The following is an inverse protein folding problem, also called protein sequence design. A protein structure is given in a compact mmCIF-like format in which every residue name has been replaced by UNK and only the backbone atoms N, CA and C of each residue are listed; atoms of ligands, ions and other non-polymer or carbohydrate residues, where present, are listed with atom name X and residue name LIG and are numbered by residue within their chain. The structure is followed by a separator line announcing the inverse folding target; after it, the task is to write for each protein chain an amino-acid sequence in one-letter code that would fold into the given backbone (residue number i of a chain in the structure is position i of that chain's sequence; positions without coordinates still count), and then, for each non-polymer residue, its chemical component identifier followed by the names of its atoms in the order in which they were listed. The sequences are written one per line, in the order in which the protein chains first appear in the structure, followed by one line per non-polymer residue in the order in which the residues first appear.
data_IF_823242091252
#
_entry.id   IF_823242091252
#
_cell.length_a   1.000
_cell.length_b   1.000
_cell.length_c   1.000
_cell.angle_alpha   90.00
_cell.angle_beta   90.00
_cell.angle_gamma   90.00
#
_symmetry.space_group_name_H-M   'P 1'
#
loop_
_entity.id
_entity.type
_entity.pdbx_description
1 polymer ?
#
# COMPACT_ATOMS: atom_id res chain seq x y z
N UNK A 1 15.91 7.66 28.62
CA UNK A 1 16.32 6.30 27.52
C UNK A 1 17.28 6.80 26.11
N UNK A 2 17.92 5.81 26.59
CA UNK A 2 18.79 6.11 25.20
C UNK A 2 18.30 5.08 24.30
N UNK A 3 18.19 5.15 22.82
CA UNK A 3 17.29 4.33 22.04
C UNK A 3 18.89 4.12 21.37
N UNK A 4 19.09 2.90 20.81
CA UNK A 4 20.06 1.93 19.83
C UNK A 4 19.47 2.41 18.48
N UNK A 5 19.70 3.15 17.48
CA UNK A 5 19.33 3.00 16.12
C UNK A 5 20.13 2.47 15.40
N UNK A 6 19.89 1.27 14.48
CA UNK A 6 20.31 0.83 13.15
C UNK A 6 19.59 0.63 11.98
N UNK A 7 20.62 0.66 10.97
CA UNK A 7 19.67 1.01 9.63
C UNK A 7 19.36 -0.86 9.75
N UNK A 8 17.96 -0.69 8.85
CA UNK A 8 17.42 -1.80 7.67
C UNK A 8 18.06 -2.56 7.31
N UNK A 9 18.13 -3.80 7.83
CA UNK A 9 18.70 -4.77 6.59
C UNK A 9 17.96 -6.36 6.61
N UNK A 10 18.52 -6.99 5.40
CA UNK A 10 17.95 -8.77 5.87
C UNK A 10 18.18 -9.29 6.95
N UNK A 11 19.28 -9.06 7.91
CA UNK A 11 18.96 -9.54 9.17
C UNK A 11 18.49 -8.90 9.79
N UNK A 12 18.35 -7.65 10.57
CA UNK A 12 17.45 -6.88 11.13
C UNK A 12 16.25 -6.85 10.92
N UNK A 13 15.72 -7.27 9.68
CA UNK A 13 14.04 -7.29 9.65
C UNK A 13 13.70 -7.92 10.10
N UNK A 14 13.56 -8.87 10.73
CA UNK A 14 13.19 -10.04 11.69
C UNK A 14 12.93 -9.44 12.94
N UNK A 15 13.50 -8.47 13.25
CA UNK A 15 13.13 -7.88 14.72
C UNK A 15 11.55 -6.91 14.53
N UNK A 16 11.11 -6.91 13.15
CA UNK A 16 10.04 -6.42 12.97
C UNK A 16 8.40 -7.11 13.44
N UNK A 17 8.77 -8.19 13.58
CA UNK A 17 7.77 -9.59 13.79
C UNK A 17 7.33 -9.26 14.96
N UNK A 18 7.85 -9.23 16.10
CA UNK A 18 7.63 -8.78 17.05
C UNK A 18 6.33 -7.60 17.07
N UNK A 19 7.75 -6.38 16.48
CA UNK A 19 6.97 -4.78 16.72
C UNK A 19 5.85 -4.90 15.97
N UNK A 20 5.34 -5.36 15.00
CA UNK A 20 4.36 -5.44 14.19
C UNK A 20 3.40 -5.98 14.72
N UNK A 21 3.24 -6.71 15.58
CA UNK A 21 2.26 -7.56 16.28
C UNK A 21 2.22 -6.73 17.56
N UNK A 22 2.90 -5.77 18.38
CA UNK A 22 3.17 -4.92 19.37
C UNK A 22 1.93 -3.82 18.72
N UNK A 23 2.39 -3.05 18.00
CA UNK A 23 1.80 -1.97 17.14
C UNK A 23 0.52 -2.05 16.53
N UNK A 24 0.23 -3.05 15.54
CA UNK A 24 -0.77 -3.22 14.69
C UNK A 24 -1.42 -4.11 14.96
N UNK A 25 -1.11 -5.05 16.18
CA UNK A 25 -2.66 -6.34 16.48
C UNK A 25 -2.35 -7.40 15.38
N UNK A 26 -1.17 -7.53 14.83
CA UNK A 26 -1.43 -8.11 13.18
C UNK A 26 0.03 -9.07 13.44
N UNK A 27 -0.32 -9.98 13.18
CA UNK A 27 1.33 -11.17 12.52
C UNK A 27 1.54 -11.17 11.37
N UNK A 28 2.82 -11.08 10.85
CA UNK A 28 3.73 -11.22 9.91
C UNK A 28 4.51 -11.69 9.97
N UNK A 29 4.69 -12.67 8.93
CA UNK A 29 6.01 -13.23 8.77
C UNK A 29 7.48 -12.54 8.04
N UNK A 30 8.39 -13.16 9.18
CA UNK A 30 9.73 -12.57 8.48
C UNK A 30 9.89 -12.64 6.57
N UNK A 31 9.44 -13.89 6.05
CA UNK A 31 9.62 -13.53 4.67
C UNK A 31 8.66 -13.01 4.25
N UNK A 32 7.45 -12.54 4.61
CA UNK A 32 6.53 -11.45 4.04
C UNK A 32 7.40 -9.95 4.00
N UNK A 33 7.59 -9.40 4.98
CA UNK A 33 8.65 -8.24 5.36
C UNK A 33 9.92 -8.36 4.89
N UNK A 34 10.85 -9.44 4.24
CA UNK A 34 12.03 -9.67 3.83
C UNK A 34 11.64 -9.07 2.03
N UNK A 35 10.75 -10.05 1.81
CA UNK A 35 9.46 -9.35 0.58
C UNK A 35 9.28 -7.99 0.44
N UNK A 36 8.67 -7.64 1.12
CA UNK A 36 8.21 -5.89 1.53
C UNK A 36 9.50 -5.27 1.15
N UNK A 37 10.72 -5.58 1.63
CA UNK A 37 11.55 -4.37 1.56
C UNK A 37 12.57 -4.77 0.70
N UNK A 38 12.72 -5.64 -0.15
CA UNK A 38 13.47 -6.07 -0.99
C UNK A 38 13.09 -5.40 -2.67
N UNK A 39 13.34 -4.20 -2.43
CA UNK A 39 13.49 -3.53 -3.48
C UNK A 39 14.57 -3.33 -4.88
N UNK A 40 15.18 -4.58 -4.75
CA UNK A 40 16.74 -4.12 -5.38
C UNK A 40 16.17 -3.93 -7.12
N UNK A 41 15.47 -4.70 -7.51
CA UNK A 41 14.70 -4.30 -8.98
C UNK A 41 14.26 -2.76 -9.45
N UNK A 42 14.46 -1.76 -8.56
CA UNK A 42 14.21 0.02 -8.56
C UNK A 42 15.97 0.22 -7.95
N UNK A 43 17.21 -0.03 -7.64
CA UNK A 43 17.61 -0.25 -6.76
C UNK A 43 18.08 -0.46 -5.63
N UNK A 44 17.50 0.90 -5.00
CA UNK A 44 17.41 1.17 -3.29
C UNK A 44 17.28 -0.17 -2.74
N UNK A 45 17.55 -0.75 -1.56
CA UNK A 45 16.68 -1.48 -0.62
C UNK A 45 16.64 -1.03 0.49
N UNK A 46 15.95 -1.97 1.65
CA UNK A 46 16.36 -2.05 2.73
C UNK A 46 16.16 -0.41 3.89
N UNK A 47 15.47 0.38 2.84
CA UNK A 47 15.41 1.92 3.51
C UNK A 47 14.54 2.35 4.82
N UNK A 48 15.14 2.32 5.46
CA UNK A 48 14.69 2.39 6.75
C UNK A 48 15.57 2.62 8.44
N UNK A 49 15.51 2.48 9.40
CA UNK A 49 15.69 2.35 11.04
C UNK A 49 14.74 1.89 11.52
N UNK A 50 15.50 0.74 12.58
CA UNK A 50 14.88 0.15 13.82
C UNK A 50 15.88 0.98 15.39
N UNK A 51 14.35 1.41 16.36
CA UNK A 51 15.08 1.93 17.70
C UNK A 51 14.79 0.96 18.52
N UNK A 52 16.07 0.27 19.18
CA UNK A 52 16.32 -0.72 20.33
C UNK A 52 16.05 -0.22 21.43
N UNK A 53 16.12 -0.23 22.82
CA UNK A 53 16.02 -0.82 24.16
C UNK A 53 17.34 -0.98 24.44
N UNK A 54 17.82 -0.84 25.35
CA UNK A 54 19.46 -1.56 25.93
C UNK A 54 19.93 -3.00 26.08
N UNK A 55 17.92 -3.24 26.03
CA UNK A 55 18.31 -4.87 26.00
C UNK A 55 18.14 -5.44 24.93
N UNK A 56 18.05 -4.41 23.62
CA UNK A 56 17.88 -5.17 22.43
C UNK A 56 16.17 -5.60 21.91
N UNK A 57 15.70 -5.23 22.28
CA UNK A 57 13.92 -5.24 21.65
C UNK A 57 13.71 -3.91 20.60
N UNK A 58 13.30 -4.30 19.84
CA UNK A 58 12.95 -3.47 18.71
C UNK A 58 11.24 -2.72 19.18
N UNK A 59 11.46 -1.52 19.18
CA UNK A 59 10.62 -0.39 20.04
C UNK A 59 9.78 0.58 19.14
N UNK A 60 10.73 0.87 17.95
CA UNK A 60 9.88 1.28 17.11
C UNK A 60 10.80 1.33 15.55
N UNK A 61 10.05 1.60 14.20
CA UNK A 61 10.45 1.51 12.93
C UNK A 61 9.93 2.69 12.14
N UNK A 62 10.83 2.73 11.39
CA UNK A 62 10.55 3.63 10.50
C UNK A 62 11.15 3.50 8.64
N UNK A 63 10.09 3.16 7.99
CA UNK A 63 11.06 2.90 6.23
C UNK A 63 9.62 3.14 4.72
N UNK A 64 11.04 3.37 4.16
CA UNK A 64 10.02 3.59 3.00
C UNK A 64 10.21 2.62 2.00
N UNK A 65 10.06 2.20 0.99
CA UNK A 65 9.75 1.27 0.00
C UNK A 65 9.66 2.21 -1.71
N UNK A 66 11.42 2.30 -2.18
CA UNK A 66 11.07 2.60 -3.35
C UNK A 66 10.65 2.41 -4.59
N UNK A 67 10.51 3.38 -5.51
CA UNK A 67 9.13 2.35 -6.75
C UNK A 67 10.10 3.55 -7.74
N UNK A 68 9.93 3.39 -9.29
CA UNK A 68 9.44 4.07 -9.80
C UNK A 68 8.41 5.18 -9.93
N UNK A 69 8.73 5.88 -10.60
CA UNK A 69 7.83 7.49 -10.49
C UNK A 69 7.67 7.88 -11.58
N UNK A 70 6.33 8.50 -12.11
CA UNK A 70 6.48 9.53 -12.99
C UNK A 70 6.41 10.97 -12.32
N UNK A 71 7.02 12.28 -12.71
CA UNK A 71 7.22 13.04 -12.23
C UNK A 71 7.36 14.23 -12.89
N UNK A 72 6.71 15.21 -13.41
CA UNK A 72 6.74 16.30 -14.51
C UNK A 72 7.21 15.69 -16.01
N UNK A 73 6.82 14.54 -16.10
CA UNK A 73 6.75 13.35 -17.34
C UNK A 73 8.22 12.58 -16.99
N UNK A 74 9.00 13.22 -16.06
CA UNK A 74 10.15 12.55 -16.33
C UNK A 74 9.99 11.17 -15.32
N UNK A 75 10.59 10.17 -15.44
CA UNK A 75 11.25 8.92 -14.53
C UNK A 75 11.66 8.69 -13.46
N UNK A 76 11.51 9.03 -12.62
CA UNK A 76 12.54 9.00 -11.43
C UNK A 76 12.40 8.07 -10.30
N UNK A 77 12.79 7.92 -9.07
CA UNK A 77 12.86 6.83 -8.42
C UNK A 77 12.16 8.01 -7.18
N UNK A 78 11.06 7.34 -6.27
CA UNK A 78 10.33 8.07 -5.23
C UNK A 78 10.58 6.67 -4.30
N UNK A 79 9.65 6.93 -2.95
CA UNK A 79 9.32 5.81 -2.02
C UNK A 79 8.72 6.49 -1.32
N UNK A 80 7.48 5.27 -1.50
CA UNK A 80 6.04 5.07 -0.33
C UNK A 80 7.00 4.85 1.03
N UNK A 81 6.36 6.11 1.51
CA UNK A 81 6.42 5.63 3.64
C UNK A 81 5.32 4.81 3.88
N UNK A 82 5.61 3.35 4.81
CA UNK A 82 5.57 2.40 5.00
C UNK A 82 5.82 2.17 6.63
N UNK A 83 4.37 0.85 6.99
CA UNK A 83 4.73 0.06 8.00
C UNK A 83 5.54 1.35 9.11
N UNK A 84 4.99 2.82 9.55
CA UNK A 84 5.12 3.39 10.66
C UNK A 84 4.96 3.32 12.00
N UNK A 85 5.86 2.18 12.67
CA UNK A 85 5.50 1.44 14.09
C UNK A 85 6.10 1.90 15.48
N UNK A 86 5.50 2.44 16.25
CA UNK A 86 6.44 2.46 17.55
C UNK A 86 5.11 1.93 19.03
N UNK A 87 6.15 1.10 19.33
CA UNK A 87 5.42 0.12 20.15
C UNK A 87 4.62 0.71 21.32
N UNK A 88 3.42 1.01 21.94
CA UNK A 88 2.93 1.36 22.61
C UNK A 88 3.61 2.17 23.99
N UNK A 89 4.15 1.34 24.78
CA UNK A 89 4.81 1.74 25.62
C UNK A 89 6.32 2.62 25.35
N UNK A 90 6.58 2.90 23.98
CA UNK A 90 7.16 3.55 23.89
C UNK A 90 6.98 4.90 22.32
N UNK A 91 5.85 5.47 22.78
CA UNK A 91 5.06 6.25 22.45
C UNK A 91 5.57 7.62 23.03
N UNK A 92 5.29 8.92 22.18
CA UNK A 92 5.86 9.88 22.47
C UNK A 92 6.87 10.15 23.01
N UNK A 93 7.75 9.75 22.71
CA UNK A 93 9.22 9.50 23.02
C UNK A 93 9.90 10.37 22.13
N UNK A 94 9.44 10.70 20.79
CA UNK A 94 10.28 11.42 19.44
C UNK A 94 10.99 10.14 18.33
N UNK A 95 10.64 9.29 18.30
CA UNK A 95 11.67 8.11 18.20
C UNK A 95 10.66 7.99 16.55
N UNK A 96 9.43 8.12 15.97
CA UNK A 96 8.66 8.09 14.70
C UNK A 96 9.68 9.46 14.11
N UNK A 97 10.11 10.89 14.57
CA UNK A 97 10.60 11.94 14.12
C UNK A 97 11.50 11.92 13.94
N UNK A 98 12.35 11.14 14.66
CA UNK A 98 14.11 10.75 14.69
C UNK A 98 14.67 9.81 13.58
N UNK A 99 13.39 8.56 13.32
CA UNK A 99 13.62 7.76 12.66
C UNK A 99 13.32 8.15 11.41
N UNK A 100 12.31 8.85 11.10
CA UNK A 100 12.05 9.61 9.93
C UNK A 100 12.78 10.68 9.18
N UNK A 101 13.60 11.22 10.18
CA UNK A 101 14.30 12.02 9.32
C UNK A 101 15.88 11.39 8.69
N UNK A 102 16.49 10.26 9.60
CA UNK A 102 17.41 9.20 9.61
C UNK A 102 17.19 8.86 8.00
N UNK A 103 16.04 8.07 7.86
CA UNK A 103 15.19 7.49 6.78
C UNK A 103 15.17 8.65 6.02
N UNK A 104 15.16 9.70 5.84
CA UNK A 104 14.97 10.94 4.48
C UNK A 104 16.58 11.16 3.92
N UNK A 105 17.39 10.86 4.72
CA UNK A 105 18.64 11.30 4.68
C UNK A 105 19.29 10.14 4.09
N UNK A 106 18.79 9.01 4.44
CA UNK A 106 19.60 7.92 3.71
C UNK A 106 19.11 7.69 2.37
N UNK A 107 17.68 7.91 2.39
CA UNK A 107 16.80 7.38 1.25
C UNK A 107 17.44 9.36 0.04
N UNK A 108 17.54 10.18 0.11
CA UNK A 108 18.53 11.24 -0.24
C UNK A 108 19.77 11.09 -0.95
N UNK A 109 20.51 10.57 0.06
CA UNK A 109 21.59 9.61 -0.39
C UNK A 109 21.66 8.91 -1.44
N UNK A 110 20.41 7.46 -1.57
CA UNK A 110 20.03 6.37 -2.40
C UNK A 110 19.62 7.44 -4.13
N UNK A 111 19.47 8.86 -3.69
CA UNK A 111 18.81 9.42 -4.74
C UNK A 111 17.34 9.36 -5.44
N UNK A 112 16.72 9.18 -4.37
CA UNK A 112 15.25 8.79 -4.06
C UNK A 112 14.87 10.42 -4.13
N UNK A 113 14.36 10.93 -4.79
CA UNK A 113 14.08 12.10 -5.48
C UNK A 113 12.85 12.78 -4.20
N UNK A 114 11.79 11.97 -3.27
CA UNK A 114 10.67 12.61 -3.50
C UNK A 114 10.12 11.84 -2.26
N UNK A 115 9.61 11.11 -1.28
CA UNK A 115 8.97 10.37 -0.18
C UNK A 115 7.42 10.52 -0.16
N UNK A 116 6.68 9.64 -0.54
CA UNK A 116 5.13 10.10 -0.71
C UNK A 116 4.66 8.75 0.41
N UNK A 117 3.31 9.23 0.38
CA UNK A 117 2.45 8.23 1.25
C UNK A 117 1.02 8.29 1.40
N UNK A 118 0.07 7.94 2.26
CA UNK A 118 -1.20 7.70 2.76
C UNK A 118 -1.69 7.61 4.02
N UNK A 119 -1.37 8.71 4.77
CA UNK A 119 -1.26 9.06 6.45
C UNK A 119 -2.72 8.64 7.16
N UNK A 120 -2.80 7.63 8.03
CA UNK A 120 -4.09 7.65 8.82
C UNK A 120 -4.13 8.92 9.99
N UNK A 121 -5.10 8.93 10.41
CA UNK A 121 -5.63 10.19 11.30
C UNK A 121 -4.35 9.59 12.86
N UNK A 122 -3.71 8.58 13.01
CA UNK A 122 -2.65 8.74 14.31
C UNK A 122 -1.49 9.09 13.94
N UNK A 123 -1.03 8.76 12.45
CA UNK A 123 0.40 9.28 12.00
C UNK A 123 0.45 10.60 11.04
N UNK A 124 -0.68 11.39 10.86
CA UNK A 124 -1.28 12.28 9.94
C UNK A 124 -0.67 13.68 11.15
N UNK A 125 -0.31 13.48 12.35
CA UNK A 125 0.00 14.78 12.76
C UNK A 125 1.62 14.71 12.85
N UNK A 126 1.86 13.84 12.82
CA UNK A 126 3.48 13.10 12.60
C UNK A 126 3.87 13.56 11.62
N UNK A 127 3.62 13.72 10.49
CA UNK A 127 4.31 13.65 8.99
C UNK A 127 3.93 15.54 8.96
N UNK A 128 2.79 16.14 9.42
CA UNK A 128 2.98 17.78 9.57
C UNK A 128 3.91 18.11 9.99
N UNK A 129 4.29 17.80 11.41
CA UNK A 129 5.19 18.18 12.06
C UNK A 129 7.11 17.88 11.38
N UNK A 130 6.94 16.85 10.52
CA UNK A 130 8.09 16.64 9.44
C UNK A 130 7.87 17.51 8.21
N UNK A 131 7.13 18.38 8.18
CA UNK A 131 7.60 19.29 6.95
C UNK A 131 6.26 18.38 5.52
N UNK A 132 5.77 17.57 5.69
CA UNK A 132 4.69 17.02 4.58
C UNK A 132 4.27 18.21 4.18
N UNK A 133 3.76 18.02 2.78
CA UNK A 133 3.06 18.73 2.12
C UNK A 133 1.94 17.59 2.00
N UNK A 134 0.67 18.13 1.60
CA UNK A 134 -0.69 17.73 1.39
C UNK A 134 -1.43 18.04 0.15
N UNK A 135 -1.70 17.46 -0.72
CA UNK A 135 -2.58 17.57 -1.84
C UNK A 135 -4.24 18.08 -1.43
N UNK A 136 -4.69 18.53 -2.22
CA UNK A 136 -6.24 19.17 -1.53
C UNK A 136 -7.03 18.31 -1.37
N UNK A 137 -7.24 16.93 -2.58
CA UNK A 137 -7.81 15.92 -2.50
C UNK A 137 -7.18 14.82 -2.35
N UNK A 138 -8.15 14.29 -1.15
CA UNK A 138 -7.92 12.74 -0.46
C UNK A 138 -8.25 11.64 -1.59
N UNK A 139 -7.33 10.67 -1.23
CA UNK A 139 -8.14 9.36 -2.10
C UNK A 139 -9.28 8.82 -1.66
N UNK A 140 -9.90 8.46 -2.52
CA UNK A 140 -11.56 8.39 -2.61
C UNK A 140 -11.69 6.79 -2.19
N UNK A 141 -12.88 6.55 -1.99
CA UNK A 141 -12.72 4.92 -1.24
C UNK A 141 -14.44 4.90 -1.73
N UNK A 142 -14.66 4.23 -2.58
CA UNK A 142 -16.10 3.49 -3.23
C UNK A 142 -15.95 1.58 -2.25
N UNK A 143 -17.25 1.64 -1.17
CA UNK A 143 -17.62 0.55 -0.42
C UNK A 143 -19.02 0.16 -1.03
N UNK A 144 -18.81 -1.44 -1.73
CA UNK A 144 -20.45 -1.82 -1.76
C UNK A 144 -20.48 -2.82 -0.91
N UNK A 145 -21.70 -3.47 -0.42
CA UNK A 145 -22.71 -3.93 0.38
C UNK A 145 -22.61 -5.15 -0.25
N UNK A 146 -21.54 -6.69 -0.29
CA UNK A 146 -22.37 -7.68 -0.59
C UNK A 146 -22.27 -8.65 0.31
N UNK A 147 -22.18 -8.47 1.46
CA UNK A 147 -23.06 -9.82 2.37
C UNK A 147 -23.33 -9.00 3.72
N UNK A 148 -24.39 -9.20 4.77
CA UNK A 148 -24.22 -9.28 5.82
C UNK A 148 -23.25 -9.58 6.95
N UNK A 149 -22.65 -10.76 6.64
CA UNK A 149 -21.93 -11.14 7.47
C UNK A 149 -20.17 -11.15 6.81
N UNK A 150 -19.46 -11.55 7.44
CA UNK A 150 -17.78 -11.87 6.51
C UNK A 150 -17.00 -12.70 7.54
N UNK A 151 -17.03 -14.11 6.57
CA UNK A 151 -16.42 -15.31 7.33
C UNK A 151 -15.14 -15.20 7.03
N UNK A 152 -14.55 -14.56 5.98
CA UNK A 152 -13.19 -14.42 4.79
C UNK A 152 -12.77 -13.75 6.29
N UNK A 153 -13.31 -12.78 6.96
CA UNK A 153 -12.60 -12.10 8.24
C UNK A 153 -12.85 -12.71 9.24
N UNK A 154 -13.07 -13.42 9.11
CA UNK A 154 -13.05 -14.30 10.34
C UNK A 154 -11.69 -15.35 10.23
N UNK A 155 -11.70 -16.06 9.16
CA UNK A 155 -10.79 -16.65 8.52
C UNK A 155 -9.25 -16.13 8.55
N UNK A 156 -9.43 -14.84 8.02
CA UNK A 156 -8.06 -14.10 7.90
C UNK A 156 -7.60 -13.57 9.71
N UNK A 157 -7.96 -13.81 10.15
CA UNK A 157 -7.78 -13.56 11.32
C UNK A 157 -7.54 -14.57 12.24
N UNK A 158 -7.73 -15.83 12.00
CA UNK A 158 -7.06 -17.16 12.45
C UNK A 158 -6.14 -17.79 11.78
N UNK A 159 -4.77 -17.61 11.86
CA UNK A 159 -3.48 -18.03 10.83
C UNK A 159 -3.84 -19.45 10.44
N UNK A 160 -4.01 -20.11 10.88
CA UNK A 160 -4.02 -22.21 10.47
C UNK A 160 -5.16 -22.07 9.20
N UNK A 161 -6.45 -21.41 9.74
CA UNK A 161 -7.76 -21.25 8.73
C UNK A 161 -7.20 -20.31 7.62
N UNK A 162 -6.64 -19.42 7.98
CA UNK A 162 -6.52 -18.42 6.70
C UNK A 162 -5.44 -19.31 5.53
N UNK A 163 -4.85 -19.98 5.84
CA UNK A 163 -3.84 -20.66 4.98
C UNK A 163 -4.52 -21.70 4.12
N UNK A 164 -5.44 -21.83 4.74
CA UNK A 164 -6.49 -23.27 3.91
C UNK A 164 -7.33 -22.65 3.11
N UNK A 165 -8.04 -21.25 3.59
CA UNK A 165 -8.81 -20.18 3.02
C UNK A 165 -7.98 -19.92 2.05
N UNK A 166 -7.13 -19.39 1.58
CA UNK A 166 -6.00 -18.99 0.62
C UNK A 166 -5.42 -20.11 -0.08
N UNK A 167 -5.42 -21.10 0.01
CA UNK A 167 -5.18 -22.26 -0.96
C UNK A 167 -6.58 -22.76 -1.34
N UNK A 168 -7.67 -22.65 -1.12
CA UNK A 168 -8.80 -22.74 -1.71
C UNK A 168 -9.19 -21.57 -2.71
N UNK A 169 -9.23 -20.28 -2.31
CA UNK A 169 -8.78 -18.95 -3.07
C UNK A 169 -7.71 -19.49 -4.40
N UNK A 170 -6.98 -20.29 -4.06
CA UNK A 170 -5.36 -20.21 -5.55
C UNK A 170 -6.12 -21.14 -5.94
N UNK A 171 -6.78 -22.12 -5.66
CA UNK A 171 -7.58 -23.18 -6.80
C UNK A 171 -8.79 -22.66 -7.12
N UNK A 172 -9.62 -21.53 -6.54
CA UNK A 172 -10.80 -20.99 -7.45
C UNK A 172 -10.50 -19.77 -8.24
N UNK A 173 -9.85 -19.27 -7.69
CA UNK A 173 -8.93 -17.97 -8.92
C UNK A 173 -7.89 -18.09 -9.87
N UNK A 174 -7.67 -17.61 -10.61
CA UNK A 174 -6.42 -17.30 -10.77
C UNK A 174 -5.27 -17.12 -10.68
N UNK A 175 -4.07 -17.58 -10.38
CA UNK A 175 -2.87 -17.10 -9.54
C UNK A 175 -2.36 -15.80 -11.00
N UNK A 176 -2.85 -15.99 -11.48
CA UNK A 176 -2.24 -14.87 -12.55
C UNK A 176 -1.57 -13.53 -11.99
N UNK A 177 -1.09 -13.05 -12.26
CA UNK A 177 -0.61 -11.41 -12.06
C UNK A 177 -0.58 -10.46 -13.42
N UNK A 178 -1.13 -9.17 -12.86
CA UNK A 178 -0.77 -8.25 -14.19
C UNK A 178 0.47 -8.18 -14.63
N UNK A 179 0.48 -7.52 -15.88
CA UNK A 179 1.90 -7.51 -16.36
C UNK A 179 1.58 -5.78 -16.94
N UNK A 180 2.84 -5.37 -17.08
CA UNK A 180 3.09 -3.74 -17.48
C UNK A 180 1.37 -3.29 -18.43
N UNK A 181 1.43 -4.31 -19.24
CA UNK A 181 0.17 -3.99 -20.29
C UNK A 181 -1.37 -3.91 -19.99
N UNK A 182 -1.51 -4.58 -18.99
CA UNK A 182 -2.95 -4.73 -17.86
C UNK A 182 -3.12 -2.87 -17.26
N UNK A 183 -2.24 -2.28 -17.31
CA UNK A 183 -2.04 -0.63 -16.73
C UNK A 183 -2.31 0.52 -17.98
N UNK A 184 -1.91 -0.75 -19.39
CA UNK A 184 -1.36 0.69 -20.07
C UNK A 184 -0.82 1.74 -20.24
N UNK A 185 -0.45 2.59 -21.24
CA UNK A 185 0.22 4.03 -20.64
C UNK A 185 -0.07 4.88 -19.55
N UNK A 186 0.41 5.84 -18.96
CA UNK A 186 0.43 6.72 -18.23
C UNK A 186 0.67 7.89 -18.15
N UNK A 187 -0.22 8.16 -18.59
CA UNK A 187 -0.49 9.90 -18.59
C UNK A 187 -0.28 10.94 -17.27
N UNK A 188 -0.66 10.70 -16.51
CA UNK A 188 -0.54 11.33 -15.13
C UNK A 188 0.97 10.65 -13.87
N UNK A 189 1.16 11.92 -13.58
CA UNK A 189 2.15 11.77 -12.42
C UNK A 189 1.73 10.77 -11.57
N UNK A 190 3.04 9.81 -10.83
CA UNK A 190 2.62 8.66 -9.65
C UNK A 190 3.38 7.47 -9.98
N UNK A 191 2.93 6.75 -9.03
CA UNK A 191 4.06 4.89 -9.10
C UNK A 191 3.54 4.81 -10.88
N UNK A 192 4.62 4.39 -11.51
CA UNK A 192 5.04 3.56 -13.14
C UNK A 192 4.59 1.92 -12.52
N UNK A 193 3.41 1.68 -12.98
CA UNK A 193 2.81 0.34 -12.97
C UNK A 193 3.55 -0.43 -14.45
N UNK A 194 4.84 -0.59 -14.44
CA UNK A 194 5.66 -1.30 -15.42
C UNK A 194 5.69 -3.10 -14.76
N UNK A 195 6.70 -3.89 -15.77
CA UNK A 195 6.98 -5.09 -15.27
C UNK A 195 7.83 -5.03 -13.81
N UNK A 196 8.74 -4.47 -13.52
CA UNK A 196 9.43 -4.38 -12.12
C UNK A 196 8.29 -3.94 -10.78
N UNK A 197 7.49 -3.10 -11.35
CA UNK A 197 6.51 -2.64 -10.04
C UNK A 197 5.21 -4.05 -9.92
N UNK A 198 5.03 -4.72 -11.12
CA UNK A 198 3.98 -6.22 -11.05
C UNK A 198 5.01 -7.23 -10.60
N UNK A 199 6.59 -7.38 -10.74
CA UNK A 199 7.40 -8.41 -10.14
C UNK A 199 7.32 -8.22 -8.56
N UNK A 200 7.12 -7.15 -8.40
CA UNK A 200 7.38 -6.50 -6.93
C UNK A 200 6.31 -6.94 -6.48
N UNK A 201 4.84 -6.14 -6.94
CA UNK A 201 4.17 -6.58 -5.52
C UNK A 201 3.74 -8.50 -5.97
N UNK A 202 4.17 -8.88 -6.77
CA UNK A 202 4.06 -10.94 -6.39
C UNK A 202 4.30 -11.57 -4.71
N UNK A 203 5.11 -10.24 -3.72
CA UNK A 203 4.98 -10.56 -2.34
C UNK A 203 3.72 -10.95 -1.55
N UNK A 204 2.74 -10.24 -2.53
CA UNK A 204 1.29 -10.20 -1.29
C UNK A 204 0.62 -10.90 -2.87
N UNK A 205 -0.61 -11.78 -1.71
CA UNK A 205 -1.29 -12.89 -2.35
C UNK A 205 -2.74 -12.15 -2.98
N UNK A 206 -2.51 -11.99 -4.18
CA UNK A 206 -3.22 -11.29 -4.96
C UNK A 206 -3.88 -11.81 -6.18
N UNK A 207 -4.94 -11.86 -7.27
CA UNK A 207 -5.25 -12.71 -8.21
C UNK A 207 -6.01 -11.76 -9.24
N UNK A 208 -5.48 -11.70 -10.42
CA UNK A 208 -6.66 -11.25 -12.01
C UNK A 208 -7.49 -12.24 -12.06
N UNK A 209 -8.82 -11.76 -12.12
CA UNK A 209 -10.07 -11.80 -12.49
C UNK A 209 -10.61 -11.73 -14.09
N UNK A 210 -11.48 -11.98 -14.60
CA UNK A 210 -11.87 -11.63 -15.62
C UNK A 210 -13.28 -11.70 -15.19
N UNK A 211 -14.01 -10.55 -16.01
CA UNK A 211 -15.47 -10.67 -15.27
C UNK A 211 -16.15 -10.03 -16.93
N UNK A 212 -16.93 -10.88 -17.81
CA UNK A 212 -17.03 -10.26 -18.96
C UNK A 212 -15.43 -10.29 -19.58
N UNK A 213 -15.39 -8.65 -19.93
CA UNK A 213 -14.09 -8.08 -20.46
C UNK A 213 -13.60 -7.53 -20.13
N UNK A 214 -13.88 -7.67 -18.69
CA UNK A 214 -12.52 -6.16 -17.88
C UNK A 214 -11.95 -7.08 -16.77
N UNK A 215 -10.94 -6.72 -16.84
CA UNK A 215 -10.00 -7.36 -15.83
C UNK A 215 -10.22 -6.74 -14.80
N UNK A 216 -9.89 -7.26 -13.70
CA UNK A 216 -9.82 -6.47 -12.03
C UNK A 216 -8.64 -7.37 -11.13
N UNK A 217 -7.54 -6.67 -11.06
CA UNK A 217 -6.76 -7.32 -10.06
C UNK A 217 -7.21 -6.89 -8.24
N UNK A 218 -7.00 -7.74 -7.95
CA UNK A 218 -7.95 -8.24 -6.48
C UNK A 218 -6.72 -8.53 -5.35
N UNK A 219 -7.25 -8.37 -4.59
CA UNK A 219 -6.69 -8.89 -3.38
C UNK A 219 -7.91 -9.41 -2.20
N UNK A 220 -7.97 -10.24 -1.27
CA UNK A 220 -8.63 -11.25 -0.51
C UNK A 220 -8.07 -11.14 0.64
N UNK A 221 -8.75 -9.79 2.03
CA UNK A 221 -7.83 -10.02 3.47
C UNK A 221 -9.48 -9.72 4.26
N UNK A 222 -9.96 -10.38 4.13
CA UNK A 222 -11.48 -10.48 5.26
C UNK A 222 -12.68 -9.52 4.07
N UNK A 223 -12.67 -8.40 3.15
CA UNK A 223 -12.69 -7.94 2.13
C UNK A 223 -12.34 -8.08 0.90
N UNK A 224 -12.97 -7.88 -0.39
CA UNK A 224 -12.64 -7.99 -1.84
C UNK A 224 -12.00 -6.73 -2.01
N UNK A 225 -10.32 -6.27 -2.13
CA UNK A 225 -10.13 -4.87 -2.39
C UNK A 225 -9.38 -5.24 -3.90
N UNK A 226 -10.24 -4.04 -4.49
CA UNK A 226 -9.52 -3.90 -6.13
C UNK A 226 -8.53 -3.00 -6.03
N UNK A 227 -7.75 -3.70 -7.04
CA UNK A 227 -6.09 -2.56 -6.65
C UNK A 227 -6.03 -1.66 -8.01
N UNK A 228 -6.51 -2.37 -8.85
CA UNK A 228 -7.05 -2.04 -10.26
C UNK A 228 -7.89 -2.48 -11.12
N UNK A 229 -8.26 -2.13 -12.57
CA UNK A 229 -9.19 -2.60 -13.41
C UNK A 229 -8.54 -1.79 -14.78
N UNK A 230 -8.73 -3.16 -15.65
CA UNK A 230 -8.89 -2.57 -17.17
C UNK A 230 -10.02 -3.10 -17.91
N UNK A 231 -10.37 -2.00 -18.91
CA UNK A 231 -11.51 -2.13 -19.68
C UNK A 231 -12.65 -2.05 -19.41
N UNK A 232 -12.94 -1.27 -17.99
CA UNK A 232 -14.04 -0.70 -17.01
C UNK A 232 -14.45 0.48 -17.79
N UNK A 233 -15.84 0.68 -18.40
CA UNK A 233 -16.05 2.01 -18.90
C UNK A 233 -18.22 2.01 -18.37
N UNK A 234 -18.09 3.36 -18.83
CA UNK A 234 -19.92 3.40 -18.45
C UNK A 234 -20.96 2.42 -18.38
N UNK A 235 -20.50 1.60 -20.14
CA UNK A 235 -21.90 0.89 -20.50
C UNK A 235 -21.56 -0.73 -19.76
N UNK A 236 -20.57 -0.88 -19.28
CA UNK A 236 -20.26 -2.33 -18.31
C UNK A 236 -20.42 -1.74 -16.69
N UNK A 237 -19.62 -0.81 -16.28
CA UNK A 237 -19.37 -0.77 -14.97
C UNK A 237 -21.20 -1.20 -13.92
N UNK A 238 -21.93 -0.95 -14.44
CA UNK A 238 -23.16 -1.57 -13.68
C UNK A 238 -23.20 -2.80 -13.82
N UNK A 239 -22.70 -3.44 -14.56
CA UNK A 239 -22.77 -5.33 -14.96
C UNK A 239 -22.11 -5.53 -14.06
N UNK A 240 -20.71 -4.87 -14.36
CA UNK A 240 -19.42 -5.90 -13.62
C UNK A 240 -19.44 -5.54 -12.03
N UNK A 241 -19.97 -4.55 -11.45
CA UNK A 241 -20.31 -4.20 -9.95
C UNK A 241 -21.31 -5.08 -9.55
N UNK A 242 -22.98 -5.61 -10.17
CA UNK A 242 -23.17 -6.62 -9.81
C UNK A 242 -22.68 -7.91 -9.96
N UNK A 243 -21.81 -8.17 -10.81
CA UNK A 243 -21.53 -9.70 -10.59
C UNK A 243 -20.11 -9.78 -9.42
N UNK A 244 -19.24 -8.53 -9.68
CA UNK A 244 -17.98 -8.46 -8.59
C UNK A 244 -18.75 -8.90 -7.30
N UNK A 245 -19.80 -8.20 -6.74
CA UNK A 245 -20.49 -8.02 -5.79
C UNK A 245 -20.88 -9.40 -5.56
N UNK A 246 -21.47 -10.49 -6.44
CA UNK A 246 -21.67 -11.64 -6.17
C UNK A 246 -20.96 -12.43 -5.98
N UNK A 247 -19.44 -12.51 -6.66
CA UNK A 247 -18.33 -13.19 -6.46
C UNK A 247 -17.82 -12.84 -5.09
N UNK A 248 -17.44 -11.17 -4.76
CA UNK A 248 -17.69 -11.19 -3.13
C UNK A 248 -18.12 -11.89 -1.86
N UNK A 249 -19.45 -12.10 -2.33
CA UNK A 249 -20.08 -12.85 -1.12
C UNK A 249 -20.17 -13.96 -1.00
N UNK A 250 -19.36 -15.19 -2.52
CA UNK A 250 -19.33 -15.97 -2.51
C UNK A 250 -18.37 -16.87 -1.93
N UNK A 251 -16.83 -15.63 -1.97
CA UNK A 251 -15.94 -15.49 -1.13
C UNK A 251 -15.52 -15.25 0.04
N UNK A 252 -16.73 -14.59 0.50
CA UNK A 252 -17.12 -14.27 2.26
C UNK A 252 -17.00 -12.85 2.61
N UNK A 253 -16.55 -12.39 1.89
CA UNK A 253 -16.41 -11.06 1.50
C UNK A 253 -17.86 -9.99 2.24
N UNK A 254 -17.58 -9.50 3.11
CA UNK A 254 -19.07 -8.58 3.38
C UNK A 254 -18.94 -7.04 2.45
N UNK A 255 -17.92 -6.44 2.06
CA UNK A 255 -17.60 -5.71 1.70
C UNK A 255 -16.97 -5.70 0.13
N UNK A 256 -17.04 -4.72 -1.39
CA UNK A 256 -16.15 -4.72 -1.82
C UNK A 256 -15.77 -3.54 -2.07
N UNK A 257 -14.43 -2.98 -2.20
CA UNK A 257 -13.66 -1.75 -1.98
C UNK A 257 -12.98 -1.62 -3.01
N UNK A 258 -13.41 -0.31 -3.64
CA UNK A 258 -12.40 0.30 -4.64
C UNK A 258 -11.65 1.85 -3.55
N UNK A 259 -10.48 2.16 -4.57
CA UNK A 259 -9.62 3.21 -3.50
C UNK A 259 -8.88 3.92 -4.88
N UNK A 260 -9.18 5.07 -4.82
CA UNK A 260 -8.57 5.84 -6.44
C UNK A 260 -8.32 7.47 -5.85
N UNK A 261 -7.67 8.36 -7.02
CA UNK A 261 -7.95 9.74 -6.60
C UNK A 261 -8.68 10.17 -7.57
N UNK A 262 -9.22 11.17 -7.51
CA UNK A 262 -10.18 11.62 -7.57
C UNK A 262 -9.62 12.21 -8.94
N UNK A 263 -9.20 12.08 -9.86
CA UNK A 263 -8.43 12.66 -11.33
C UNK A 263 -8.67 11.30 -12.01
N UNK A 264 -8.53 9.83 -11.69
CA UNK A 264 -8.53 9.01 -12.38
C UNK A 264 -9.68 8.68 -13.08
N UNK A 265 -9.62 7.93 -14.50
CA UNK A 265 -10.59 6.99 -15.05
C UNK A 265 -11.34 6.25 -14.32
N UNK A 266 -11.18 5.58 -13.63
CA UNK A 266 -11.97 4.69 -12.83
C UNK A 266 -12.69 5.51 -11.62
N UNK A 267 -12.15 6.37 -10.66
CA UNK A 267 -13.46 7.80 -10.05
C UNK A 267 -14.35 8.10 -10.97
N UNK A 268 -14.29 8.30 -12.43
CA UNK A 268 -15.28 9.15 -13.47
C UNK A 268 -16.21 8.09 -13.21
N UNK A 269 -15.90 6.66 -13.76
CA UNK A 269 -16.88 6.14 -14.07
C UNK A 269 -17.49 5.22 -12.58
N UNK A 270 -17.01 5.15 -11.44
CA UNK A 270 -17.94 4.80 -10.60
C UNK A 270 -18.44 5.63 -9.72
N UNK A 271 -18.03 6.68 -9.53
CA UNK A 271 -19.15 7.81 -9.34
C UNK A 271 -20.53 8.32 -9.93
N UNK A 272 -20.69 7.82 -11.01
CA UNK A 272 -22.03 7.89 -11.87
C UNK A 272 -22.76 6.31 -11.03
N UNK A 273 -22.79 5.87 -10.46
CA UNK A 273 -22.95 4.71 -9.99
C UNK A 273 -23.00 4.44 -8.14
N UNK A 274 -21.79 4.68 -7.99
CA UNK A 274 -21.54 4.92 -6.35
C UNK A 274 -21.30 6.25 -5.83
N UNK A 275 -21.70 6.16 -4.44
CA UNK A 275 -20.55 7.31 -3.75
C UNK A 275 -20.06 7.43 -3.34
N UNK A 276 -18.61 8.28 -3.22
CA UNK A 276 -17.40 8.18 -2.60
C UNK A 276 -17.59 8.78 -1.44
N UNK A 277 -16.43 8.25 -0.75
CA UNK A 277 -16.10 9.08 0.90
C UNK A 277 -14.42 9.59 0.67
N UNK A 278 -14.04 10.44 1.39
CA UNK A 278 -12.80 10.62 1.58
C UNK A 278 -11.96 9.83 2.54
N UNK A 279 -10.73 8.96 1.97
CA UNK A 279 -10.42 8.05 2.65
C UNK A 279 -8.88 8.22 3.46
N UNK A 280 -7.94 8.63 2.72
CA UNK A 280 -6.43 9.33 2.89
C UNK A 280 -6.12 9.99 2.47
N UNK A 281 -4.96 11.32 3.15
CA UNK A 281 -4.68 12.24 2.30
C UNK A 281 -3.39 11.54 1.88
N UNK A 282 -3.30 12.55 1.04
CA UNK A 282 -2.05 12.43 0.12
C UNK A 282 -1.45 13.14 0.48
N UNK A 283 -0.09 12.41 0.75
CA UNK A 283 1.32 13.43 1.44
C UNK A 283 2.33 13.48 1.00
N UNK A 284 3.42 13.54 0.64
CA UNK A 284 4.75 13.99 -0.14
C UNK A 284 5.46 15.10 0.37
N UNK A 285 7.03 14.87 0.58
CA UNK A 285 8.23 15.34 0.74
C UNK A 285 9.02 15.22 -0.19
N UNK A 286 9.59 16.58 -0.66
CA UNK A 286 10.73 16.36 -1.78
C UNK A 286 11.76 16.17 -0.88
N UNK A 287 12.81 15.41 -1.41
CA UNK A 287 13.86 14.96 -0.72
C UNK A 287 15.29 15.71 -1.52
N UNK A 288 15.07 16.37 -2.17
CA UNK A 288 15.88 17.55 -3.36
C UNK A 288 15.92 18.95 -3.44
N UNK A 289 16.22 19.57 -3.73
CA UNK A 289 16.37 21.03 -3.13
C UNK A 289 15.14 21.37 -4.84
N UNK A 290 15.06 20.76 -5.70
CA UNK A 290 14.07 20.79 -6.99
C UNK A 290 12.37 21.25 -6.14
N UNK A 291 11.57 22.11 -6.55
CA UNK A 291 10.33 22.71 -6.50
C UNK A 291 9.78 21.34 -7.51
N UNK A 292 9.31 20.22 -6.25
CA UNK A 292 7.92 19.15 -6.77
C UNK A 292 6.41 19.88 -6.33
N UNK A 293 6.27 19.25 -7.52
CA UNK A 293 4.62 19.70 -7.58
C UNK A 293 4.16 18.23 -7.94
N UNK A 294 2.94 17.74 -7.47
CA UNK A 294 2.15 16.59 -7.31
C UNK A 294 1.03 16.91 -7.55
N UNK A 295 0.46 17.73 -8.16
CA UNK A 295 -0.94 18.29 -8.24
C UNK A 295 -1.46 17.09 -9.33
N UNK A 296 -1.17 16.93 -10.38
CA UNK A 296 -1.62 15.81 -11.28
C UNK A 296 -1.16 14.30 -10.61
N UNK A 297 -0.92 14.51 -9.82
CA UNK A 297 -0.34 12.82 -9.22
C UNK A 297 -1.91 12.18 -9.31
N UNK A 298 -1.93 10.77 -9.75
CA UNK A 298 -2.85 9.42 -9.84
C UNK A 298 -2.14 8.42 -8.95
N UNK A 299 -3.39 7.92 -8.41
CA UNK A 299 -3.08 6.72 -7.45
C UNK A 299 -4.50 5.56 -7.60
N UNK A 300 -4.16 4.59 -7.36
CA UNK A 300 -5.49 3.60 -7.08
C UNK A 300 -4.86 2.48 -6.04
N UNK A 301 -5.70 1.96 -5.55
CA UNK A 301 -5.31 0.70 -4.42
C UNK A 301 -4.09 -0.21 -4.89
N UNK A 302 -3.57 -0.33 -6.12
CA UNK A 302 -2.94 -1.20 -5.63
C UNK A 302 -1.23 -0.04 -5.78
N UNK A 303 -1.08 1.05 -5.82
CA UNK A 303 -0.11 1.69 -5.42
C UNK A 303 0.36 2.07 -3.96
N UNK A 304 -0.48 1.46 -2.84
CA UNK A 304 -0.68 1.71 -1.68
C UNK A 304 -0.10 0.26 -1.28
N UNK A 305 1.22 0.43 -0.29
CA UNK A 305 1.62 -0.84 0.40
C UNK A 305 1.44 -1.46 1.15
N UNK A 306 -0.43 -1.51 1.10
CA UNK A 306 -1.08 -2.71 1.98
C UNK A 306 -2.17 -3.41 1.26
N UNK A 307 -1.76 -3.09 -0.09
CA UNK A 307 -2.19 -3.87 -1.44
C UNK A 307 -1.80 -4.87 -1.56
#
# INVERSE_FOLDING_TARGET
MDYRIEKLSAETIRHLVPLYKAAFHQKVSYKFLLKKYDTRSVGPEFIGFIAYTSEGLAVAFYGVIPCFFQLNGKKVIAAQSADTMTHPQHRKKGLFQNLALKTYALAAEQRIQLVFGFPNQDSYPGFMKLKWQFLPDQLQVFTIKAANFSYSRLLYRTPGLFSIYNMLLNGLLSVEHPDASFFGEKISDGVIRDDTFCLYKKYNATHLITIDKVKAWIKVDGKLKIGAVQGLNENNAAGFIQRLTSIASRLGCRDVIFMTSKYSLLYEVLKKTLTPRDAFPIGFLPLQSEKVSMADASFEYCDADFF
#
